data_IF_367163758565
#
_entry.id   IF_367163758565
#
_cell.length_a   1.000
_cell.length_b   1.000
_cell.length_c   1.000
_cell.angle_alpha   90.00
_cell.angle_beta   90.00
_cell.angle_gamma   90.00
#
_symmetry.space_group_name_H-M   'P 1'
#
loop_
_entity.id
_entity.type
_entity.pdbx_description
1 polymer ?
#
# COMPACT_ATOMS: atom_id res chain seq x y z
N UNK A 1 -5.84 1.56 15.85
CA UNK A 1 -6.01 -0.15 15.68
C UNK A 1 -4.76 -0.49 14.20
N UNK A 2 -4.41 -1.29 14.44
CA UNK A 2 -3.42 -1.47 13.40
C UNK A 2 -3.78 -2.18 12.09
N UNK A 3 -3.56 -2.37 10.91
CA UNK A 3 -4.20 -2.95 9.45
C UNK A 3 -3.63 -3.00 8.31
N UNK A 4 -3.04 -4.51 8.16
CA UNK A 4 -2.40 -4.47 7.19
C UNK A 4 -2.56 -3.85 5.80
N UNK A 5 -1.81 -3.34 5.03
CA UNK A 5 -2.24 -2.26 3.71
C UNK A 5 -1.18 -2.93 2.38
N UNK A 6 0.03 -4.06 2.55
CA UNK A 6 0.53 -4.28 1.80
C UNK A 6 0.62 -5.52 1.84
N UNK A 7 -0.07 -6.17 0.82
CA UNK A 7 -0.10 -7.81 0.43
C UNK A 7 1.13 -8.58 0.13
N UNK A 8 2.03 -7.45 -0.61
CA UNK A 8 3.52 -8.05 -1.14
C UNK A 8 4.77 -7.22 -0.57
N UNK A 9 4.56 -7.04 0.66
CA UNK A 9 5.72 -6.97 2.18
C UNK A 9 6.76 -6.12 0.86
N UNK A 10 6.45 -5.00 0.35
CA UNK A 10 7.44 -4.56 -0.74
C UNK A 10 8.74 -4.31 0.26
N UNK A 11 10.29 -4.52 -0.37
CA UNK A 11 11.25 -3.72 0.55
C UNK A 11 11.56 -2.44 -0.10
N UNK A 12 11.33 -1.46 1.49
CA UNK A 12 11.50 0.23 1.38
C UNK A 12 10.23 0.40 0.55
N UNK A 13 8.96 -0.35 1.23
CA UNK A 13 7.01 0.17 1.39
C UNK A 13 7.28 1.76 0.78
N UNK A 14 6.88 2.48 -0.60
CA UNK A 14 6.43 3.98 -0.49
C UNK A 14 5.61 4.42 0.31
N UNK A 15 4.82 3.64 0.92
CA UNK A 15 3.84 3.91 1.64
C UNK A 15 3.82 4.65 2.88
N UNK A 16 5.21 4.06 3.19
CA UNK A 16 5.67 5.08 4.37
C UNK A 16 6.48 6.46 4.50
N UNK A 17 6.94 6.17 3.46
CA UNK A 17 7.64 7.81 2.99
C UNK A 17 6.19 9.13 2.64
N UNK A 18 5.24 8.31 2.15
CA UNK A 18 4.51 9.76 1.77
C UNK A 18 2.99 9.96 2.76
N UNK A 19 3.35 9.26 3.77
CA UNK A 19 2.45 9.21 4.76
C UNK A 19 2.45 10.78 5.89
N UNK A 20 1.88 11.79 5.70
CA UNK A 20 2.09 12.99 6.37
C UNK A 20 1.55 13.19 7.49
N UNK A 21 1.03 12.25 7.97
CA UNK A 21 0.40 11.86 9.23
C UNK A 21 1.47 10.50 10.15
N UNK A 22 2.52 10.10 9.61
CA UNK A 22 2.78 9.06 9.77
C UNK A 22 2.18 8.08 10.78
N UNK A 23 0.84 7.39 10.21
CA UNK A 23 0.35 6.74 10.68
C UNK A 23 0.28 5.06 9.64
N UNK A 24 1.75 4.47 9.37
CA UNK A 24 1.98 4.03 8.21
C UNK A 24 3.11 3.57 9.59
N UNK A 25 3.80 2.23 9.45
CA UNK A 25 4.67 1.32 10.36
C UNK A 25 4.84 -0.18 9.72
N UNK A 26 6.24 -0.27 10.07
CA UNK A 26 6.55 -1.99 9.35
C UNK A 26 6.91 -2.66 10.70
N UNK A 27 6.21 -4.07 10.46
CA UNK A 27 6.39 -4.66 11.94
C UNK A 27 6.32 -6.37 11.26
N UNK A 28 7.46 -6.92 11.68
CA UNK A 28 7.28 -8.46 10.63
C UNK A 28 7.56 -8.57 9.30
N UNK A 29 8.09 -7.58 8.50
CA UNK A 29 7.99 -7.05 7.21
C UNK A 29 6.53 -6.67 6.81
N UNK A 30 5.22 -6.72 7.62
CA UNK A 30 4.51 -6.54 6.83
C UNK A 30 3.92 -5.08 7.30
N UNK A 31 3.62 -4.25 5.93
CA UNK A 31 3.35 -2.41 6.45
C UNK A 31 1.67 -2.29 6.92
N UNK A 32 2.00 -1.46 7.82
CA UNK A 32 0.62 -1.56 8.90
C UNK A 32 0.13 -0.06 8.78
N UNK A 33 -0.86 0.20 8.57
CA UNK A 33 -1.63 1.63 8.92
C UNK A 33 -2.66 1.49 10.10
N UNK A 34 -2.00 2.39 11.07
CA UNK A 34 -2.73 2.64 12.06
C UNK A 34 -4.12 3.88 11.85
N UNK A 35 -5.12 2.97 12.12
CA UNK A 35 -6.39 3.46 11.19
C UNK A 35 -7.04 4.45 12.77
N UNK A 36 -6.57 4.97 13.63
CA UNK A 36 -6.73 5.94 14.68
C UNK A 36 -6.19 7.21 13.90
N UNK A 37 -5.21 6.90 13.41
CA UNK A 37 -3.97 8.09 12.99
C UNK A 37 -4.56 8.66 11.59
N UNK A 38 -5.21 7.57 10.60
CA UNK A 38 -5.20 7.71 9.14
C UNK A 38 -6.31 8.87 9.12
N UNK A 39 -5.71 9.91 8.41
CA UNK A 39 -6.70 10.79 8.05
C UNK A 39 -8.02 10.37 6.37
N UNK A 40 -7.33 9.01 6.04
CA UNK A 40 -7.77 8.72 4.47
C UNK A 40 -7.38 9.63 3.16
N UNK A 41 -6.32 10.23 3.23
CA UNK A 41 -6.22 10.88 2.41
C UNK A 41 -5.36 10.61 0.74
N UNK A 42 -5.19 9.26 0.98
CA UNK A 42 -4.89 8.10 -0.03
C UNK A 42 -3.38 8.06 -0.79
N UNK A 43 -2.80 9.19 -0.37
CA UNK A 43 -1.37 9.40 -0.72
C UNK A 43 -0.69 7.96 -0.60
N UNK A 44 -0.78 7.03 0.33
CA UNK A 44 0.21 5.52 0.61
C UNK A 44 -0.27 4.77 -0.76
N UNK A 45 -1.71 4.84 -1.08
CA UNK A 45 -2.10 3.78 -2.27
C UNK A 45 -1.84 4.75 -3.53
N UNK A 46 -2.17 5.60 -3.30
CA UNK A 46 -1.41 5.98 -5.19
C UNK A 46 0.49 6.19 -5.52
N UNK A 47 0.88 5.89 -4.46
CA UNK A 47 2.35 6.13 -4.58
C UNK A 47 2.75 4.53 -4.69
N UNK A 48 1.91 3.85 -4.00
CA UNK A 48 2.10 2.15 -4.37
C UNK A 48 1.96 1.96 -6.09
N UNK A 49 0.61 2.59 -6.28
CA UNK A 49 0.21 2.47 -7.53
C UNK A 49 1.38 2.81 -8.68
N UNK A 50 2.04 4.43 -8.07
CA UNK A 50 3.00 4.75 -9.21
C UNK A 50 4.26 4.14 -9.64
N UNK A 51 4.59 3.85 -8.13
CA UNK A 51 5.79 3.35 -7.99
C UNK A 51 6.40 2.04 -6.99
N UNK A 52 5.25 1.28 -7.08
CA UNK A 52 5.09 -0.38 -6.20
C UNK A 52 4.73 -1.10 -7.87
N UNK A 53 4.88 -0.93 -8.83
CA UNK A 53 4.22 -1.66 -10.04
C UNK A 53 5.23 -2.41 -10.33
N UNK A 54 6.46 -2.51 -9.77
CA UNK A 54 7.59 -3.96 -10.00
C UNK A 54 7.21 -4.92 -9.51
N UNK A 55 5.75 -4.53 -8.64
CA UNK A 55 5.17 -5.50 -7.63
C UNK A 55 4.48 -6.65 -9.00
N UNK A 56 4.15 -5.68 -9.75
CA UNK A 56 2.75 -6.35 -10.80
C UNK A 56 3.62 -7.20 -12.40
N UNK A 57 4.80 -7.00 -12.28
CA UNK A 57 4.95 -8.28 -13.43
C UNK A 57 5.33 -9.83 -13.46
N UNK A 58 4.71 -10.29 -12.73
CA UNK A 58 4.53 -11.11 -12.53
C UNK A 58 2.62 -11.55 -12.26
N UNK A 59 2.01 -10.50 -12.18
CA UNK A 59 0.37 -11.20 -11.78
C UNK A 59 -0.37 -10.46 -13.39
N UNK A 60 -0.57 -11.16 -14.07
CA UNK A 60 -1.95 -11.68 -15.65
C UNK A 60 -2.98 -10.18 -15.17
N UNK A 61 -3.03 -9.38 -16.66
CA UNK A 61 -3.92 -8.48 -17.00
C UNK A 61 -5.23 -8.56 -16.28
N UNK A 62 -5.42 -9.90 -15.87
CA UNK A 62 -6.88 -10.14 -15.63
C UNK A 62 -7.35 -9.72 -14.18
N UNK A 63 -6.17 -9.82 -13.34
CA UNK A 63 -6.95 -9.06 -12.29
C UNK A 63 -7.26 -7.30 -12.11
N UNK A 64 -7.12 -6.75 -13.91
CA UNK A 64 -7.86 -5.05 -13.66
C UNK A 64 -8.72 -5.07 -14.17
N UNK A 65 -9.26 -5.87 -14.69
CA UNK A 65 -10.75 -6.33 -15.51
C UNK A 65 -12.01 -6.42 -14.61
N UNK A 66 -11.55 -7.27 -13.10
CA UNK A 66 -12.77 -7.88 -12.42
C UNK A 66 -13.98 -7.12 -11.82
N UNK A 67 -13.74 -5.26 -11.89
CA UNK A 67 -14.41 -4.45 -11.53
C UNK A 67 -14.82 -3.29 -12.71
N UNK A 68 -14.83 -3.62 -14.36
CA UNK A 68 -14.97 -3.17 -15.47
C UNK A 68 -16.69 -4.20 -15.95
N UNK A 69 -17.78 -3.82 -15.17
CA UNK A 69 -18.80 -4.59 -15.73
C UNK A 69 -19.16 -6.25 -15.58
#
# INVERSE_FOLDING_TARGET
>A
MSKIICAHLCKSCYAMGVCAVHAISELNGSILVDTEKCIGCGSCKTACVAFGYKALQNKSPQFFMKHAA
#
